data_IF_296374047630
#
_entry.id   IF_296374047630
#
_cell.length_a   1.000
_cell.length_b   1.000
_cell.length_c   1.000
_cell.angle_alpha   90.00
_cell.angle_beta   90.00
_cell.angle_gamma   90.00
#
_symmetry.space_group_name_H-M   'P 1'
#
loop_
_entity.id
_entity.type
_entity.pdbx_description
1 polymer ?
#
# COMPACT_ATOMS: atom_id res chain seq x y z
N UNK A 1 -5.85 2.00 0.70
CA UNK A 1 -6.09 2.89 1.87
C UNK A 1 -6.59 4.05 1.42
N UNK A 2 -6.93 5.34 2.86
CA UNK A 2 -8.17 5.98 2.88
C UNK A 2 -7.51 6.82 2.25
N UNK A 3 -7.96 8.28 2.00
CA UNK A 3 -7.55 9.41 1.02
C UNK A 3 -6.51 9.95 1.69
N UNK A 4 -5.56 10.01 0.80
CA UNK A 4 -4.17 10.79 1.34
C UNK A 4 -3.40 9.73 2.16
N UNK A 5 -3.36 8.21 1.79
CA UNK A 5 -2.89 7.27 2.29
C UNK A 5 -2.54 7.16 3.83
N UNK A 6 -1.29 6.25 4.14
CA UNK A 6 -0.69 6.33 5.92
C UNK A 6 -1.28 7.40 6.79
N UNK A 7 -1.39 9.00 6.15
CA UNK A 7 -1.38 9.81 7.17
C UNK A 7 -3.02 10.14 7.52
N UNK A 8 -3.93 9.65 5.92
CA UNK A 8 -4.82 9.94 6.38
C UNK A 8 -5.72 8.42 7.20
N UNK A 9 -5.20 7.53 7.39
CA UNK A 9 -5.09 6.37 7.63
C UNK A 9 -4.76 6.64 9.70
N UNK A 10 -3.94 6.98 9.76
CA UNK A 10 -3.77 7.46 11.08
C UNK A 10 -4.95 8.65 11.69
N UNK A 11 -4.79 9.60 10.78
CA UNK A 11 -6.09 10.44 11.53
C UNK A 11 -7.46 9.87 11.75
N UNK A 12 -7.74 8.57 10.85
CA UNK A 12 -8.78 7.88 11.18
C UNK A 12 -8.79 7.24 12.39
N UNK A 13 -7.90 6.61 12.29
CA UNK A 13 -7.32 5.59 13.34
C UNK A 13 -7.34 6.76 14.83
N UNK A 14 -6.87 7.47 15.08
CA UNK A 14 -6.85 8.96 16.05
C UNK A 14 -8.67 9.06 15.79
N UNK A 15 -9.04 9.88 14.95
CA UNK A 15 -10.66 9.85 15.12
C UNK A 15 -11.83 8.82 15.69
N UNK A 16 -11.02 7.35 15.25
CA UNK A 16 -11.80 6.46 15.28
C UNK A 16 -11.63 5.75 16.95
N UNK A 17 -10.47 6.10 18.06
CA UNK A 17 -10.20 5.55 18.99
C UNK A 17 -10.70 4.91 19.81
N UNK A 18 -12.40 5.98 20.47
CA UNK A 18 -13.14 5.25 21.09
C UNK A 18 -13.67 4.17 20.33
N UNK A 19 -13.79 3.69 19.12
CA UNK A 19 -14.89 2.98 17.78
C UNK A 19 -14.16 1.95 17.12
N UNK A 20 -13.04 1.54 17.86
CA UNK A 20 -12.05 0.15 17.51
C UNK A 20 -11.20 0.77 16.39
N UNK A 21 -10.93 1.52 16.32
CA UNK A 21 -9.97 2.46 15.70
C UNK A 21 -9.93 2.28 14.13
N UNK A 22 -9.05 2.44 13.17
CA UNK A 22 -8.92 2.32 11.99
C UNK A 22 -7.94 1.56 11.47
N UNK A 23 -7.66 0.82 10.77
CA UNK A 23 -6.71 -0.27 9.83
C UNK A 23 -7.39 -0.40 8.69
N UNK A 24 -6.34 -0.38 7.61
CA UNK A 24 -7.06 -0.45 6.09
C UNK A 24 -7.05 -1.60 5.35
N UNK A 25 -6.13 -2.57 6.25
CA UNK A 25 -6.44 -4.18 6.13
C UNK A 25 -7.89 -4.92 6.79
N UNK A 26 -8.57 -3.86 8.09
CA UNK A 26 -10.08 -4.46 8.35
C UNK A 26 -11.04 -3.70 6.88
N UNK A 27 -10.70 -2.70 6.89
CA UNK A 27 -11.23 -1.89 6.29
C UNK A 27 -11.93 -2.24 4.85
N UNK A 28 -10.36 -3.11 4.05
CA UNK A 28 -10.29 -3.43 2.97
C UNK A 28 -11.49 -4.77 2.63
N UNK A 29 -11.26 -5.92 4.07
CA UNK A 29 -12.00 -6.67 4.79
C UNK A 29 -13.15 -6.50 4.44
N UNK A 30 -14.04 -5.49 5.04
CA UNK A 30 -15.43 -4.72 6.11
C UNK A 30 -15.60 -4.55 4.05
N UNK A 31 -15.19 -3.52 3.16
CA UNK A 31 -15.84 -3.34 1.86
C UNK A 31 -16.08 -4.87 1.48
N UNK A 32 -15.24 -5.06 1.08
CA UNK A 32 -15.23 -7.21 0.22
C UNK A 32 -16.46 -7.56 1.23
N UNK A 33 -16.39 -8.03 2.17
CA UNK A 33 -17.48 -8.66 2.87
C UNK A 33 -18.89 -8.06 3.07
N UNK A 34 -18.84 -6.74 2.91
CA UNK A 34 -20.36 -6.10 3.61
C UNK A 34 -20.30 -4.68 2.59
N UNK A 35 -19.73 -4.29 2.29
CA UNK A 35 -20.17 -2.04 1.45
C UNK A 35 -20.44 -2.62 0.28
N UNK A 36 -19.56 -3.61 -0.68
CA UNK A 36 -19.78 -3.68 -1.65
C UNK A 36 -21.21 -4.38 -2.31
N UNK A 37 -22.36 -4.10 -2.87
CA UNK A 37 -23.17 -4.08 -3.12
C UNK A 37 -23.85 -4.02 -4.51
N UNK A 38 -23.05 -5.20 -5.22
CA UNK A 38 -23.16 -6.26 -6.49
C UNK A 38 -23.90 -7.07 -6.92
N UNK A 39 -24.35 -7.76 -5.89
CA UNK A 39 -25.22 -8.93 -5.92
C UNK A 39 -26.35 -8.54 -4.93
N UNK A 40 -27.76 -8.92 -5.82
CA UNK A 40 -28.82 -8.66 -4.67
C UNK A 40 -29.11 -9.70 -4.06
N UNK A 41 -28.85 -10.73 -3.41
CA UNK A 41 -29.03 -11.75 -2.67
C UNK A 41 -27.79 -11.89 -1.38
N UNK A 42 -26.85 -10.96 -1.57
CA UNK A 42 -25.75 -11.08 -0.38
C UNK A 42 -25.16 -9.58 -0.41
N UNK A 43 -24.54 -9.31 0.95
CA UNK A 43 -23.86 -8.32 0.96
C UNK A 43 -22.50 -9.06 0.25
N UNK A 44 -21.45 -7.36 -0.06
CA UNK A 44 -20.40 -7.64 -0.41
C UNK A 44 -20.16 -8.66 -1.42
N UNK A 45 -19.46 -9.25 -1.59
CA UNK A 45 -18.39 -10.08 -2.89
C UNK A 45 -18.27 -11.58 -2.73
N UNK A 46 -18.63 -12.12 -1.51
CA UNK A 46 -18.60 -13.54 -1.00
C UNK A 46 -17.45 -14.52 -1.79
N UNK A 47 -15.96 -13.87 -1.63
CA UNK A 47 -14.94 -14.04 -1.79
C UNK A 47 -14.90 -15.40 -0.82
N UNK A 48 -13.62 -16.60 -1.01
CA UNK A 48 -13.04 -17.56 -0.52
C UNK A 48 -12.87 -17.04 0.98
N UNK A 49 -12.70 -17.80 1.44
CA UNK A 49 -11.64 -18.01 2.74
C UNK A 49 -10.52 -17.51 2.66
N UNK A 50 -9.84 -18.01 1.72
CA UNK A 50 -8.29 -17.51 1.82
C UNK A 50 -7.96 -16.38 0.77
N UNK A 51 -8.87 -15.85 -0.09
CA UNK A 51 -8.86 -14.68 -0.65
C UNK A 51 -8.62 -13.59 0.81
N UNK A 52 -9.98 -13.84 1.36
CA UNK A 52 -10.14 -13.29 2.45
C UNK A 52 -8.72 -12.92 3.73
N UNK A 53 -8.69 -14.05 3.89
CA UNK A 53 -7.65 -14.40 4.77
C UNK A 53 -6.20 -13.67 4.16
N UNK A 54 -6.18 -13.78 2.83
CA UNK A 54 -5.19 -12.93 2.22
C UNK A 54 -5.04 -11.78 2.42
N UNK A 55 -5.93 -11.18 2.60
CA UNK A 55 -6.58 -8.97 2.89
C UNK A 55 -6.06 -9.10 3.90
N UNK A 56 -6.67 -9.76 4.59
CA UNK A 56 -6.43 -9.86 6.59
C UNK A 56 -5.20 -9.61 6.99
N UNK A 57 -4.05 -10.61 6.02
CA UNK A 57 -3.00 -11.01 6.89
C UNK A 57 -1.74 -10.37 5.81
N UNK A 58 -2.68 -9.06 4.64
CA UNK A 58 -1.42 -8.42 3.97
C UNK A 58 -0.52 -7.53 4.73
N UNK A 59 0.41 -7.94 4.83
CA UNK A 59 1.59 -7.24 4.99
C UNK A 59 2.59 -6.95 4.12
N UNK A 60 3.67 -5.49 4.93
CA UNK A 60 4.33 -4.84 3.58
C UNK A 60 5.27 -4.45 4.96
N UNK A 61 6.70 -4.16 4.47
CA UNK A 61 7.63 -3.51 5.39
C UNK A 61 6.84 -2.33 6.17
N UNK A 62 6.20 -1.49 6.00
CA UNK A 62 5.55 -0.43 6.50
C UNK A 62 3.94 -0.50 6.90
N UNK A 63 3.66 -1.97 6.42
CA UNK A 63 1.90 -2.16 7.67
C UNK A 63 2.57 -3.52 7.56
N UNK A 64 2.60 -3.45 8.91
CA UNK A 64 1.88 -5.22 9.79
C UNK A 64 0.80 -4.89 10.32
N UNK A 65 -0.26 -5.87 10.34
CA UNK A 65 -1.30 -5.81 10.78
C UNK A 65 -0.98 -6.47 11.95
N UNK A 66 -1.85 -6.09 13.06
CA UNK A 66 -1.86 -6.76 14.48
C UNK A 66 -2.76 -8.13 14.62
N UNK A 67 -1.95 -9.54 14.05
CA UNK A 67 -2.36 -10.58 13.96
C UNK A 67 -1.97 -11.42 15.07
N UNK A 68 -2.57 -11.97 15.52
CA UNK A 68 -2.64 -13.26 16.47
C UNK A 68 -1.36 -14.01 15.98
N UNK A 69 -0.05 -14.27 16.99
CA UNK A 69 1.58 -15.12 16.61
C UNK A 69 1.28 -16.38 16.38
N UNK A 70 0.27 -17.03 16.66
CA UNK A 70 -0.49 -17.84 16.33
C UNK A 70 -1.05 -18.19 14.57
N UNK A 71 -1.03 -17.26 13.95
CA UNK A 71 -2.15 -16.94 12.99
C UNK A 71 -0.94 -16.53 11.69
N UNK A 72 0.35 -17.37 11.38
CA UNK A 72 1.49 -16.85 10.40
C UNK A 72 1.56 -17.38 9.07
N UNK A 73 0.40 -18.26 8.86
CA UNK A 73 0.24 -19.04 8.02
C UNK A 73 -0.56 -17.66 6.91
N UNK A 74 0.11 -17.74 5.48
CA UNK A 74 -0.48 -16.45 4.08
C UNK A 74 0.08 -18.21 3.09
N UNK A 75 -1.01 -17.99 2.22
CA UNK A 75 -0.86 -18.34 0.99
C UNK A 75 -0.27 -17.71 -0.50
N UNK A 76 0.41 -19.21 -1.28
CA UNK A 76 1.75 -18.32 -1.85
C UNK A 76 0.81 -17.42 -2.83
N UNK A 77 -0.59 -17.55 -2.82
CA UNK A 77 -1.43 -16.13 -3.81
C UNK A 77 -0.78 -14.72 -2.52
N UNK A 78 -1.28 -14.50 -1.56
CA UNK A 78 -1.28 -13.59 -0.61
C UNK A 78 0.49 -13.31 -0.33
N UNK A 79 1.31 -14.23 -0.72
CA UNK A 79 2.91 -13.35 -0.30
C UNK A 79 2.83 -13.14 -1.83
N UNK A 80 2.82 -13.61 -3.12
CA UNK A 80 2.69 -13.09 -4.31
C UNK A 80 2.26 -11.57 -3.86
N UNK A 81 0.87 -11.38 -3.63
CA UNK A 81 0.41 -9.77 -3.43
C UNK A 81 1.39 -8.95 -2.69
N UNK A 82 2.00 -9.42 -1.43
CA UNK A 82 2.76 -8.57 -0.70
C UNK A 82 3.96 -8.22 -1.13
N UNK A 83 4.88 -8.84 -1.85
CA UNK A 83 5.90 -8.71 -3.05
C UNK A 83 5.81 -7.65 -3.63
N UNK A 84 4.50 -8.39 -4.80
CA UNK A 84 4.22 -7.22 -5.56
C UNK A 84 3.71 -5.81 -5.52
N UNK A 85 3.19 -5.35 -4.00
CA UNK A 85 2.78 -4.21 -3.66
C UNK A 85 4.46 -3.45 -3.10
N UNK A 86 5.02 -4.02 -2.35
CA UNK A 86 6.60 -3.46 -2.44
C UNK A 86 7.55 -3.25 -3.69
N UNK A 87 7.03 -4.41 -4.88
CA UNK A 87 7.84 -3.60 -5.89
C UNK A 87 7.15 -2.36 -6.43
N UNK A 88 6.02 -2.15 -6.65
CA UNK A 88 5.21 -1.15 -7.19
C UNK A 88 5.73 0.08 -5.55
N UNK A 89 5.17 -0.14 -5.04
CA UNK A 89 5.62 0.83 -4.00
C UNK A 89 6.88 1.79 -4.52
N UNK A 90 8.12 0.45 -4.19
CA UNK A 90 9.44 0.80 -4.45
C UNK A 90 9.84 1.84 -5.79
N UNK A 91 9.39 1.25 -6.73
CA UNK A 91 9.58 1.56 -7.71
C UNK A 91 8.75 3.40 -8.23
N UNK A 92 7.75 3.38 -8.03
CA UNK A 92 6.40 4.18 -7.91
C UNK A 92 7.38 5.68 -7.22
N UNK A 93 7.30 5.19 -5.81
CA UNK A 93 8.23 6.68 -4.75
C UNK A 93 9.40 7.23 -5.47
N UNK A 94 10.34 5.90 -6.20
CA UNK A 94 11.46 6.94 -6.68
C UNK A 94 11.66 7.35 -8.13
N UNK A 95 10.31 7.06 -9.09
CA UNK A 95 9.26 8.01 -10.15
C UNK A 95 8.86 9.11 -9.59
N UNK A 96 8.74 9.39 -8.34
CA UNK A 96 7.61 10.80 -7.85
C UNK A 96 8.59 11.69 -7.08
N UNK A 97 9.14 11.03 -6.50
CA UNK A 97 10.75 11.60 -5.98
C UNK A 97 11.74 12.46 -7.40
N UNK A 98 12.08 11.73 -8.01
CA UNK A 98 12.47 12.46 -9.14
C UNK A 98 11.60 13.56 -9.53
N UNK A 99 10.58 12.71 -10.09
CA UNK A 99 9.90 13.80 -10.88
C UNK A 99 8.86 15.05 -9.98
N UNK A 100 9.12 15.02 -9.05
CA UNK A 100 9.11 16.22 -8.08
C UNK A 100 10.47 17.31 -7.36
N UNK A 101 11.60 16.78 -7.76
CA UNK A 101 12.82 17.23 -7.97
C UNK A 101 12.91 17.04 -6.13
N UNK A 102 12.87 16.16 -5.86
CA UNK A 102 12.94 16.01 -4.08
C UNK A 102 14.00 15.03 -4.29
N UNK A 103 14.19 13.98 -4.79
CA UNK A 103 15.85 13.64 -5.40
C UNK A 103 16.58 13.56 -6.61
N UNK A 104 17.81 13.82 -6.85
CA UNK A 104 18.49 13.86 -7.70
C UNK A 104 18.67 12.47 -8.55
N UNK A 105 18.58 12.35 -9.71
CA UNK A 105 19.79 10.83 -10.06
C UNK A 105 20.95 10.72 -10.19
N UNK A 106 21.84 11.70 -9.95
CA UNK A 106 23.08 11.85 -9.45
C UNK A 106 23.38 11.60 -8.21
N UNK A 107 22.50 12.00 -7.18
CA UNK A 107 22.57 11.62 -5.56
C UNK A 107 22.30 10.20 -5.58
N UNK A 108 21.23 9.56 -6.49
CA UNK A 108 21.22 8.33 -6.43
C UNK A 108 21.75 6.99 -6.56
N UNK A 109 22.97 7.41 -7.80
CA UNK A 109 23.87 7.02 -8.26
C UNK A 109 25.28 6.90 -7.58
N UNK A 110 25.42 7.97 -6.73
CA UNK A 110 26.36 8.25 -5.58
C UNK A 110 26.19 7.17 -4.28
N UNK A 111 24.56 7.45 -3.91
CA UNK A 111 24.84 6.62 -2.72
C UNK A 111 23.86 5.39 -2.56
N UNK A 112 23.41 4.70 -3.56
CA UNK A 112 22.38 3.76 -3.71
C UNK A 112 22.97 2.68 -5.18
N UNK A 113 23.85 1.59 -4.55
CA UNK A 113 24.81 0.52 -4.84
C UNK A 113 23.53 0.05 -5.87
N UNK A 114 22.51 -0.79 -6.52
CA UNK A 114 21.78 -1.19 -7.21
C UNK A 114 20.77 0.11 -8.28
N UNK A 115 20.82 1.14 -7.84
CA UNK A 115 20.57 2.34 -8.85
C UNK A 115 21.84 2.31 -9.78
N UNK A 116 22.99 2.79 -8.68
CA UNK A 116 24.39 3.07 -9.59
C UNK A 116 24.81 2.07 -10.73
N UNK A 117 24.68 0.59 -10.55
CA UNK A 117 24.42 -0.69 -11.43
C UNK A 117 23.85 -0.33 -12.75
N UNK A 118 22.12 0.09 -12.44
CA UNK A 118 21.14 0.05 -13.69
C UNK A 118 21.93 1.46 -14.21
N UNK A 119 22.39 2.40 -13.93
CA UNK A 119 22.59 3.70 -14.59
C UNK A 119 24.03 3.18 -15.70
N UNK A 120 24.66 2.45 -14.57
CA UNK A 120 25.88 2.03 -15.84
C UNK A 120 25.93 0.95 -17.25
N UNK A 121 24.72 0.11 -16.94
CA UNK A 121 24.17 -1.05 -17.73
C UNK A 121 23.35 0.20 -18.75
N UNK A 122 22.62 0.60 -18.61
CA UNK A 122 21.52 1.58 -19.48
C UNK A 122 22.31 2.71 -20.64
N UNK A 123 23.63 3.47 -19.31
CA UNK A 123 24.22 3.85 -20.29
C UNK A 123 25.72 3.72 -21.40
N UNK A 124 25.73 1.63 -20.84
CA UNK A 124 26.37 1.29 -22.02
C UNK A 124 25.86 0.81 -23.33
N UNK A 125 24.17 1.06 -23.03
CA UNK A 125 23.22 0.18 -24.23
C UNK A 125 22.86 1.15 -25.02
N UNK A 126 22.57 2.51 -24.16
CA UNK A 126 21.97 3.47 -25.23
C UNK A 126 22.90 5.06 -24.74
N UNK A 127 23.16 5.49 -26.33
CA UNK A 127 23.83 6.76 -26.18
C UNK A 127 22.33 7.97 -26.61
N UNK A 128 22.49 8.93 -26.44
CA UNK A 128 21.76 10.78 -26.16
C UNK A 128 20.46 9.90 -25.66
N UNK A 129 20.20 9.22 -24.71
CA UNK A 129 19.10 9.52 -23.95
C UNK A 129 18.57 10.68 -23.77
N UNK A 130 17.34 10.97 -23.88
CA UNK A 130 17.11 12.28 -23.11
C UNK A 130 16.62 11.87 -21.62
N UNK A 131 16.12 12.74 -20.62
CA UNK A 131 16.18 12.68 -19.08
C UNK A 131 14.94 11.68 -19.38
N UNK A 132 13.86 12.08 -19.53
CA UNK A 132 12.81 11.47 -20.16
C UNK A 132 12.48 9.95 -19.94
N UNK A 133 13.66 9.43 -21.00
CA UNK A 133 13.78 8.49 -21.57
C UNK A 133 14.76 7.75 -20.56
N UNK A 134 15.69 8.23 -20.30
CA UNK A 134 16.67 7.65 -19.18
C UNK A 134 15.79 7.05 -17.76
N UNK A 135 14.77 8.45 -17.22
CA UNK A 135 14.27 7.94 -16.21
C UNK A 135 13.21 6.71 -16.29
N UNK A 136 13.00 7.02 -17.39
CA UNK A 136 11.77 5.78 -17.87
C UNK A 136 12.44 4.38 -17.81
N UNK A 137 13.60 4.10 -18.47
CA UNK A 137 14.38 3.35 -18.40
C UNK A 137 15.00 2.70 -17.33
N UNK A 138 15.62 3.35 -16.72
CA UNK A 138 15.85 3.14 -14.88
C UNK A 138 15.19 2.72 -14.06
N UNK A 139 13.40 3.19 -14.35
CA UNK A 139 12.17 2.38 -13.45
C UNK A 139 11.62 0.51 -14.15
N UNK A 140 11.72 0.80 -15.23
CA UNK A 140 11.12 0.00 -15.90
C UNK A 140 12.49 -0.85 -15.70
N UNK A 141 13.57 -0.92 -15.77
CA UNK A 141 14.51 -1.79 -15.29
C UNK A 141 14.35 -2.28 -14.10
N UNK A 142 14.46 -1.18 -12.69
CA UNK A 142 13.96 -1.50 -11.83
C UNK A 142 12.97 -2.66 -10.87
N UNK A 143 11.64 -2.20 -12.25
CA UNK A 143 10.51 -3.11 -11.60
C UNK A 143 10.82 -5.01 -12.24
N UNK A 144 11.63 -4.33 -13.98
CA UNK A 144 12.17 -5.89 -14.49
C UNK A 144 12.83 -6.55 -13.58
N UNK A 145 13.94 -6.27 -13.01
CA UNK A 145 14.83 -6.98 -12.19
C UNK A 145 14.11 -7.37 -10.57
N UNK A 146 13.39 -6.67 -10.30
CA UNK A 146 12.83 -7.29 -9.00
C UNK A 146 11.64 -8.53 -9.25
N UNK A 147 11.28 -7.95 -10.34
CA UNK A 147 10.22 -9.60 -10.88
C UNK A 147 10.97 -10.57 -10.58
N UNK A 148 11.93 -10.35 -11.68
CA UNK A 148 12.76 -11.62 -12.46
C UNK A 148 13.33 -12.26 -11.36
N UNK A 149 14.03 -11.36 -10.00
CA UNK A 149 14.53 -11.37 -8.58
C UNK A 149 13.46 -12.80 -8.21
N UNK A 150 12.58 -11.97 -7.84
CA UNK A 150 11.19 -12.60 -7.11
C UNK A 150 10.85 -14.40 -7.15
N UNK A 151 10.81 -14.26 -9.21
CA UNK A 151 10.41 -15.15 -9.85
C UNK A 151 11.55 -16.55 -8.88
N UNK A 152 12.87 -15.70 -9.75
CA UNK A 152 13.99 -17.11 -10.02
C UNK A 152 14.15 -17.48 -8.53
N UNK A 153 14.04 -16.59 -7.25
CA UNK A 153 14.57 -17.46 -5.62
C UNK A 153 13.41 -17.45 -5.25
N UNK A 154 12.04 -17.38 -5.69
CA UNK A 154 10.77 -17.73 -5.21
C UNK A 154 10.91 -19.69 -5.82
N UNK A 155 10.98 -19.25 -6.65
CA UNK A 155 11.11 -21.16 -7.27
C UNK A 155 12.12 -21.93 -6.72
N UNK A 156 13.40 -21.06 -6.33
CA UNK A 156 14.23 -22.45 -5.51
C UNK A 156 14.01 -22.14 -4.73
N UNK A 157 13.10 -21.32 -3.69
CA UNK A 157 12.97 -21.97 -2.54
C UNK A 157 11.95 -22.92 -2.21
N UNK A 158 10.69 -22.50 -2.82
CA UNK A 158 9.50 -23.74 -3.26
C UNK A 158 10.24 -24.84 -3.53
N UNK A 159 11.24 -25.32 -4.17
CA UNK A 159 11.66 -26.37 -4.54
C UNK A 159 12.44 -26.82 -3.57
N UNK A 160 13.51 -26.23 -2.60
CA UNK A 160 14.39 -26.54 -1.62
C UNK A 160 13.16 -26.58 -0.07
N UNK A 161 11.94 -26.14 -0.28
CA UNK A 161 10.95 -26.65 1.07
C UNK A 161 10.29 -28.06 0.83
N UNK A 162 10.00 -28.63 -0.13
CA UNK A 162 9.62 -29.81 -0.43
C UNK A 162 8.04 -29.84 -0.45
N UNK A 163 7.30 -28.67 -0.19
CA UNK A 163 6.52 -28.19 -0.20
C UNK A 163 5.40 -28.98 -1.68
N UNK A 164 4.46 -29.76 -1.66
CA UNK A 164 3.72 -30.19 -2.65
C UNK A 164 2.58 -30.26 -2.32
N UNK A 165 1.69 -29.96 -1.38
CA UNK A 165 0.60 -29.58 -0.85
C UNK A 165 0.11 -28.74 -0.18
N UNK A 166 -1.34 -28.23 0.36
CA UNK A 166 -1.59 -27.14 0.87
C UNK A 166 -1.36 -27.21 2.47
N UNK A 167 -1.24 -28.58 2.92
CA UNK A 167 -0.97 -28.92 4.04
C UNK A 167 0.73 -28.95 4.52
N UNK A 168 1.29 -29.10 3.60
CA UNK A 168 2.95 -28.88 3.62
C UNK A 168 2.80 -27.08 4.02
N UNK A 169 2.04 -26.42 2.93
CA UNK A 169 2.37 -25.30 3.05
C UNK A 169 2.39 -24.49 4.48
N UNK A 170 0.78 -24.94 4.89
CA UNK A 170 0.07 -24.59 6.44
C UNK A 170 0.93 -25.11 7.45
N UNK A 171 2.20 -26.52 7.36
CA UNK A 171 3.11 -26.80 8.35
C UNK A 171 4.27 -25.72 8.52
N UNK A 172 4.73 -25.11 7.37
CA UNK A 172 5.54 -24.10 7.34
C UNK A 172 5.78 -23.10 8.17
N UNK A 173 5.56 -23.30 9.45
CA UNK A 173 5.42 -22.23 10.30
C UNK A 173 6.41 -20.74 10.35
N UNK A 174 6.19 -19.29 9.66
CA UNK A 174 6.99 -18.45 9.89
C UNK A 174 7.74 -18.26 8.71
N UNK A 175 7.80 -18.84 7.41
CA UNK A 175 8.59 -18.85 6.29
C UNK A 175 7.76 -18.51 5.30
N UNK A 176 8.17 -17.38 4.53
CA UNK A 176 8.20 -16.53 3.38
C UNK A 176 8.62 -17.87 2.62
N UNK A 177 7.61 -18.00 1.21
CA UNK A 177 8.60 -18.74 -0.13
C UNK A 177 8.69 -17.69 -1.08
N UNK A 178 7.87 -16.50 -1.14
CA UNK A 178 7.89 -15.91 -2.42
C UNK A 178 8.95 -14.42 -1.71
N UNK A 179 10.00 -14.24 -2.25
CA UNK A 179 10.50 -13.56 -1.75
C UNK A 179 11.87 -13.28 -2.64
N UNK A 180 12.88 -12.08 -2.53
CA UNK A 180 13.87 -11.41 -3.32
C UNK A 180 15.06 -12.75 -2.68
N UNK A 181 16.01 -12.89 -3.48
CA UNK A 181 17.32 -13.46 -2.96
C UNK A 181 18.00 -12.91 -1.82
N UNK A 182 18.46 -12.46 -0.92
CA UNK A 182 19.65 -11.92 0.06
C UNK A 182 20.07 -10.53 -0.49
N UNK A 183 21.06 -11.28 -1.34
CA UNK A 183 21.80 -10.17 -2.03
C UNK A 183 20.95 -9.12 -2.73
N UNK A 184 20.15 -9.40 -3.34
CA UNK A 184 18.85 -8.86 -4.14
C UNK A 184 17.86 -7.54 -3.08
N UNK A 185 17.69 -8.43 -1.82
CA UNK A 185 17.30 -7.45 -0.84
C UNK A 185 17.95 -6.47 -0.33
N UNK A 186 19.43 -6.65 -0.18
CA UNK A 186 20.24 -5.77 0.45
C UNK A 186 19.76 -4.32 -0.64
N UNK A 187 20.21 -4.69 -1.63
CA UNK A 187 20.11 -3.46 -3.03
C UNK A 187 18.58 -2.45 -2.80
N UNK A 188 17.65 -3.34 -2.82
CA UNK A 188 16.41 -2.71 -2.14
C UNK A 188 16.29 -2.48 -0.94
N UNK A 189 16.63 -2.69 0.11
CA UNK A 189 16.68 -2.05 1.50
C UNK A 189 17.52 -1.05 1.31
N UNK A 190 18.57 -0.93 0.55
CA UNK A 190 19.76 0.43 0.61
C UNK A 190 18.60 1.12 0.24
N UNK A 191 17.73 1.01 -1.08
CA UNK A 191 17.36 2.12 -1.86
C UNK A 191 16.03 2.76 -1.12
N UNK A 192 15.06 1.27 -0.16
CA UNK A 192 14.29 2.45 0.69
C UNK A 192 14.71 3.26 2.06
N UNK A 193 15.95 2.05 2.63
CA UNK A 193 16.76 3.45 3.37
C UNK A 193 16.37 5.07 3.29
N UNK A 194 17.48 4.88 1.59
CA UNK A 194 17.41 6.18 1.14
C UNK A 194 16.12 7.27 0.94
N UNK A 195 15.20 6.51 -0.11
CA UNK A 195 13.43 7.05 -0.16
C UNK A 195 13.29 7.54 1.77
N UNK A 196 13.58 6.75 2.16
CA UNK A 196 12.92 6.51 4.05
C UNK A 196 13.94 8.28 4.28
N UNK A 197 14.81 8.91 4.48
CA UNK A 197 15.57 9.57 4.86
C UNK A 197 15.64 10.35 4.28
N UNK A 198 15.51 10.89 2.85
CA UNK A 198 15.48 12.02 1.55
C UNK A 198 14.15 12.70 1.21
N UNK A 199 13.42 11.21 0.99
CA UNK A 199 11.69 11.69 0.30
C UNK A 199 10.79 12.02 1.09
N UNK A 200 10.79 10.78 2.29
CA UNK A 200 9.21 10.89 3.38
C UNK A 200 9.93 11.83 4.37
N UNK A 201 10.95 11.77 4.58
CA UNK A 201 11.48 13.09 5.42
C UNK A 201 11.65 14.36 5.17
N UNK A 202 10.80 14.78 3.61
CA UNK A 202 11.21 15.87 3.12
C UNK A 202 10.03 16.97 3.69
N UNK A 203 10.62 18.18 3.83
CA UNK A 203 9.33 19.37 4.51
C UNK A 203 8.19 19.45 3.41
N UNK A 204 8.36 19.37 1.99
CA UNK A 204 7.08 19.24 1.21
C UNK A 204 6.00 17.92 1.15
N UNK A 205 6.54 16.97 1.12
CA UNK A 205 5.94 15.81 1.54
C UNK A 205 5.01 15.67 2.52
N UNK A 206 5.75 16.19 3.81
CA UNK A 206 5.44 16.31 5.24
C UNK A 206 3.96 17.20 5.31
N UNK A 207 4.45 18.57 4.77
CA UNK A 207 3.38 19.88 4.25
C UNK A 207 2.05 19.30 3.80
N UNK A 208 2.41 18.38 2.54
CA UNK A 208 1.14 17.75 2.09
C UNK A 208 0.05 16.59 3.15
N UNK A 209 1.00 16.08 3.26
CA UNK A 209 0.24 14.94 4.32
C UNK A 209 -0.29 15.43 5.47
N UNK A 210 0.02 16.53 6.35
CA UNK A 210 0.11 17.61 7.35
C UNK A 210 -1.78 18.36 6.82
N UNK A 211 -1.54 18.53 5.44
CA UNK A 211 -2.77 19.20 5.04
C UNK A 211 -3.69 17.99 4.61
N UNK A 212 -3.69 16.93 4.39
CA UNK A 212 -4.49 15.40 3.77
C UNK A 212 -4.88 15.66 5.24
N UNK A 213 -4.58 15.41 6.31
CA UNK A 213 -5.17 14.93 8.07
C UNK A 213 -6.02 15.97 8.14
N UNK A 214 -5.46 17.44 8.25
CA UNK A 214 -6.33 18.28 8.12
C UNK A 214 -7.77 18.38 7.74
N UNK A 215 -7.51 17.86 6.27
CA UNK A 215 -9.01 17.83 5.60
C UNK A 215 -9.99 16.95 6.06
N UNK A 216 -9.41 15.20 6.32
CA UNK A 216 -9.91 14.06 6.81
C UNK A 216 -10.26 14.68 8.75
N UNK A 217 -9.85 15.63 8.82
CA UNK A 217 -10.31 15.99 10.57
C UNK A 217 -11.49 16.78 10.31
N UNK A 218 -11.53 17.48 9.80
CA UNK A 218 -12.28 18.75 9.16
C UNK A 218 -13.98 17.79 8.62
N UNK A 219 -13.52 17.34 7.91
CA UNK A 219 -14.53 16.26 6.95
C UNK A 219 -15.20 15.22 7.37
N UNK A 220 -14.39 14.95 8.91
CA UNK A 220 -15.16 13.69 10.09
C UNK A 220 -15.98 14.60 10.60
N UNK A 221 -15.63 15.88 11.76
CA UNK A 221 -16.36 16.97 12.24
C UNK A 221 -17.30 17.10 12.02
N UNK A 222 -17.30 17.73 10.58
CA UNK A 222 -18.60 18.28 9.70
C UNK A 222 -19.35 17.36 9.68
N UNK A 223 -19.34 16.06 9.64
CA UNK A 223 -20.34 14.98 9.15
C UNK A 223 -20.46 14.39 10.62
N UNK A 224 -20.21 14.42 11.60
CA UNK A 224 -20.24 13.77 13.19
C UNK A 224 -21.21 15.00 13.36
N UNK A 225 -21.19 16.47 13.08
CA UNK A 225 -21.69 16.93 13.60
C UNK A 225 -23.56 17.70 12.87
N UNK A 226 -23.15 17.28 11.84
CA UNK A 226 -24.70 17.51 10.74
C UNK A 226 -24.36 15.33 9.84
N UNK A 227 -25.12 14.88 10.05
CA UNK A 227 -25.14 13.57 9.30
C UNK A 227 -25.80 13.21 7.95
N UNK A 228 -26.65 14.53 8.08
CA UNK A 228 -27.54 14.49 6.53
C UNK A 228 -26.66 14.80 5.44
N UNK A 229 -25.31 15.62 6.01
CA UNK A 229 -24.42 15.39 4.63
C UNK A 229 -23.85 14.36 4.18
N UNK A 230 -24.05 12.88 4.55
CA UNK A 230 -24.29 11.80 4.00
C UNK A 230 -24.92 11.61 2.86
N UNK A 231 -24.64 11.38 1.99
CA UNK A 231 -25.80 10.59 0.80
C UNK A 231 -26.50 9.04 1.72
N UNK A 232 -27.88 9.24 1.62
CA UNK A 232 -28.59 7.99 2.43
C UNK A 232 -28.65 7.00 1.87
N UNK A 233 -28.07 7.26 1.03
CA UNK A 233 -27.44 5.54 0.21
C UNK A 233 -26.38 4.63 0.74
N UNK A 234 -25.69 5.64 1.45
CA UNK A 234 -24.21 5.37 2.20
C UNK A 234 -24.70 5.10 3.27
N UNK A 235 -25.50 4.98 4.43
CA UNK A 235 -26.05 4.48 5.68
C UNK A 235 -27.62 3.70 5.16
N UNK A 236 -28.39 3.93 4.44
CA UNK A 236 -29.55 3.00 4.28
C UNK A 236 -29.65 1.25 5.24
N UNK A 237 -28.73 0.91 4.30
CA UNK A 237 -28.35 -0.59 4.76
C UNK A 237 -27.45 -0.97 5.89
N UNK A 238 -26.97 0.35 6.47
CA UNK A 238 -26.50 -0.26 7.63
C UNK A 238 -27.22 0.40 9.22
N UNK A 239 -28.33 -0.26 9.28
CA UNK A 239 -29.03 0.21 10.73
C UNK A 239 -28.37 -0.07 11.87
N UNK A 240 -27.04 -1.44 11.83
CA UNK A 240 -26.63 -1.83 13.23
C UNK A 240 -25.35 -1.26 13.31
N UNK A 241 -24.60 -0.14 12.28
CA UNK A 241 -23.14 0.54 12.47
C UNK A 241 -23.45 1.56 13.79
N UNK A 242 -22.11 2.71 14.04
CA UNK A 242 -22.40 3.76 14.64
C UNK A 242 -22.43 4.95 13.80
N UNK A 243 -22.62 5.84 14.07
CA UNK A 243 -22.51 6.91 13.15
C UNK A 243 -21.25 7.13 12.30
N UNK A 244 -20.05 7.04 13.95
CA UNK A 244 -18.99 7.06 13.76
C UNK A 244 -18.45 6.22 12.34
N UNK A 245 -18.48 5.10 12.25
CA UNK A 245 -18.28 3.88 11.38
C UNK A 245 -18.56 3.81 9.89
N UNK A 246 -19.72 4.76 9.81
CA UNK A 246 -20.73 4.61 8.68
C UNK A 246 -19.90 6.32 8.16
N UNK A 247 -19.58 7.28 8.79
CA UNK A 247 -18.78 8.57 8.66
C UNK A 247 -17.31 7.75 8.02
N UNK A 248 -16.68 6.76 8.65
CA UNK A 248 -15.24 6.80 8.70
C UNK A 248 -15.70 5.19 7.24
N UNK A 249 -16.55 4.73 7.37
CA UNK A 249 -16.58 4.32 5.68
C UNK A 249 -16.62 5.33 4.53
N UNK A 250 -17.47 6.01 4.91
CA UNK A 250 -17.95 7.19 3.61
C UNK A 250 -16.20 7.80 3.54
N UNK A 251 -15.88 8.03 4.48
CA UNK A 251 -14.68 8.62 3.90
C UNK A 251 -13.41 7.89 3.60
N UNK A 252 -13.19 6.92 4.12
CA UNK A 252 -12.39 5.79 3.52
C UNK A 252 -12.45 5.87 2.21
N UNK A 253 -13.52 5.74 1.97
CA UNK A 253 -14.34 4.98 0.22
C UNK A 253 -13.80 6.55 -0.75
N UNK A 254 -13.70 7.51 -0.11
CA UNK A 254 -12.72 8.88 -1.38
C UNK A 254 -11.53 8.25 -1.85
N UNK A 255 -11.50 9.07 -2.99
CA UNK A 255 -10.37 9.45 -3.17
C UNK A 255 -9.81 10.77 -2.96
N UNK A 256 -8.64 10.92 -2.83
CA UNK A 256 -7.91 12.54 -2.49
C UNK A 256 -8.47 13.50 -3.38
N UNK A 257 -8.67 13.31 -4.56
CA UNK A 257 -9.18 14.15 -5.47
C UNK A 257 -11.42 14.64 -5.08
N UNK A 258 -11.67 13.51 -4.76
CA UNK A 258 -12.79 13.54 -4.13
C UNK A 258 -12.75 14.49 -2.71
N UNK A 259 -11.85 13.73 -1.35
CA UNK A 259 -11.92 14.44 -0.02
C UNK A 259 -11.64 16.03 -0.33
N UNK A 260 -10.88 15.94 -1.17
CA UNK A 260 -10.78 17.77 -1.49
C UNK A 260 -11.97 18.46 -1.81
N UNK A 261 -12.41 18.01 -2.99
CA UNK A 261 -13.82 18.69 -3.32
C UNK A 261 -14.88 18.86 -2.03
N UNK A 262 -15.31 17.80 -1.41
CA UNK A 262 -15.86 17.48 -0.04
C UNK A 262 -15.42 18.95 1.06
N UNK A 263 -14.33 18.49 0.67
CA UNK A 263 -13.75 19.57 1.70
C UNK A 263 -14.17 21.28 1.24
N UNK A 264 -13.51 21.93 -0.41
CA UNK A 264 -14.24 23.01 -0.59
C UNK A 264 -15.47 23.21 -0.40
N UNK A 265 -16.46 21.97 -0.55
CA UNK A 265 -17.92 22.32 -1.33
C UNK A 265 -18.17 22.85 0.68
N UNK A 266 -17.61 22.28 1.55
CA UNK A 266 -18.14 22.60 2.95
C UNK A 266 -17.49 23.82 3.78
N UNK A 267 -16.20 24.31 3.43
CA UNK A 267 -15.77 24.90 4.37
C UNK A 267 -14.96 26.40 3.13
N UNK A 268 -15.46 26.33 2.29
CA UNK A 268 -14.73 27.74 1.08
C UNK A 268 -16.10 28.67 0.51
#
# INVERSE_FOLDING_TARGET
HPPFGHAGEETLNDLMSSNNGFEHNQQSLRIVELLESKYPNFPGLNLSYEVLSGIQKHRTPFDQPDLDPSDTYLSLEAQIVNIADEITYTAHDVDDAIRANILSDTDLIKNVSIWREYSNEICSEYTNLTDKQYVYLMNSKLITNQIRNAISNSKQNIQRSGVTSLKDLESLTNKDLIMFSPEFRAGIDELREYLFNHYYSNHEIYRSNKKGQLIIRQLFLALSSDFKLIPKEYYAEMSTDSKERIICDYISGMTDSFALSEYQQLFS
#
